data_IF_518422596427
#
_entry.id   IF_518422596427
#
_cell.length_a   1.000
_cell.length_b   1.000
_cell.length_c   1.000
_cell.angle_alpha   90.00
_cell.angle_beta   90.00
_cell.angle_gamma   90.00
#
_symmetry.space_group_name_H-M   'P 1'
#
loop_
_entity.id
_entity.type
_entity.pdbx_description
1 polymer ?
#
# COMPACT_ATOMS: atom_id res chain seq x y z
N UNK A 1 -10.06 -69.16 36.56
CA UNK A 1 -10.70 -67.72 36.58
C UNK A 1 -9.92 -66.42 37.22
N UNK A 2 -9.13 -66.17 35.62
CA UNK A 2 -8.33 -65.19 35.66
C UNK A 2 -8.83 -63.67 36.12
N UNK A 3 -8.27 -62.49 36.78
CA UNK A 3 -9.00 -62.07 37.42
C UNK A 3 -8.60 -60.36 36.04
N UNK A 4 -8.51 -60.43 35.01
CA UNK A 4 -8.03 -59.75 34.26
C UNK A 4 -8.49 -59.26 32.94
N UNK A 5 -9.59 -60.25 33.03
CA UNK A 5 -10.57 -59.97 31.92
C UNK A 5 -11.66 -58.76 32.30
N UNK A 6 -11.66 -58.42 33.72
CA UNK A 6 -12.76 -57.59 34.26
C UNK A 6 -12.94 -56.18 33.70
N UNK A 7 -10.85 -55.59 33.91
CA UNK A 7 -10.89 -54.58 34.19
C UNK A 7 -10.98 -53.33 32.37
N UNK A 8 -10.92 -54.28 31.88
CA UNK A 8 -11.06 -54.04 30.20
C UNK A 8 -12.64 -53.46 30.00
N UNK A 9 -13.48 -53.48 30.45
CA UNK A 9 -15.28 -53.27 30.32
C UNK A 9 -15.28 -52.23 30.78
N UNK A 10 -14.82 -51.28 31.53
CA UNK A 10 -14.70 -50.23 32.76
C UNK A 10 -14.52 -48.56 32.07
N UNK A 11 -13.38 -48.79 30.90
CA UNK A 11 -12.59 -47.73 29.81
C UNK A 11 -13.62 -47.42 28.87
N UNK A 12 -14.57 -48.19 28.45
CA UNK A 12 -15.40 -47.67 27.76
C UNK A 12 -16.99 -46.70 27.69
N UNK A 13 -16.78 -46.01 28.97
CA UNK A 13 -17.89 -45.19 29.38
C UNK A 13 -17.79 -43.94 29.23
N UNK A 14 -16.60 -43.19 29.64
CA UNK A 14 -16.65 -41.45 29.24
C UNK A 14 -16.01 -41.05 28.07
N UNK A 15 -15.90 -41.74 26.91
CA UNK A 15 -15.17 -40.98 26.02
C UNK A 15 -16.63 -39.84 25.39
N UNK A 16 -17.95 -39.72 26.44
CA UNK A 16 -18.69 -39.14 26.09
C UNK A 16 -19.22 -37.76 26.20
N UNK A 17 -18.46 -37.13 26.42
CA UNK A 17 -18.01 -35.81 27.44
C UNK A 17 -16.90 -34.65 26.67
N UNK A 18 -16.52 -34.86 26.05
CA UNK A 18 -15.64 -33.97 25.68
C UNK A 18 -15.37 -33.03 24.14
N UNK A 19 -17.12 -33.30 24.40
CA UNK A 19 -17.59 -32.13 23.12
C UNK A 19 -17.91 -30.63 23.03
N UNK A 20 -16.80 -30.27 24.18
CA UNK A 20 -17.08 -28.33 24.39
C UNK A 20 -15.50 -28.13 23.75
N UNK A 21 -15.95 -27.43 22.56
CA UNK A 21 -15.63 -26.09 21.55
C UNK A 21 -14.22 -26.24 21.54
N UNK A 22 -13.78 -25.63 20.36
CA UNK A 22 -13.89 -24.66 19.63
C UNK A 22 -13.74 -24.52 18.63
N UNK A 23 -14.11 -23.50 17.90
CA UNK A 23 -13.99 -22.55 16.87
C UNK A 23 -14.60 -23.67 14.93
N UNK A 24 -15.83 -22.60 14.93
CA UNK A 24 -16.09 -22.64 13.52
C UNK A 24 -15.10 -22.01 13.01
N UNK A 25 -14.54 -22.48 11.83
CA UNK A 25 -13.72 -21.89 10.86
C UNK A 25 -14.59 -21.26 9.72
N UNK A 26 -15.54 -20.33 10.38
CA UNK A 26 -16.28 -19.12 9.39
C UNK A 26 -15.37 -18.13 9.01
N UNK A 27 -14.57 -18.68 7.91
CA UNK A 27 -13.57 -17.39 7.00
C UNK A 27 -15.23 -16.97 6.18
N UNK A 28 -15.63 -16.15 5.78
CA UNK A 28 -16.36 -15.44 5.10
C UNK A 28 -15.58 -14.81 4.11
N UNK A 29 -15.00 -14.62 3.72
CA UNK A 29 -14.27 -14.59 2.00
C UNK A 29 -15.56 -13.85 1.12
N UNK A 30 -16.38 -12.73 2.07
CA UNK A 30 -16.76 -11.52 1.32
C UNK A 30 -16.42 -11.18 0.10
N UNK A 31 -16.28 -12.04 -0.86
CA UNK A 31 -16.03 -11.60 -2.28
C UNK A 31 -16.81 -10.37 -3.17
N UNK A 32 -16.76 -9.27 -2.24
CA UNK A 32 -17.43 -7.75 -2.35
C UNK A 32 -16.63 -6.90 -1.51
N UNK A 33 -15.45 -6.54 -2.45
CA UNK A 33 -14.46 -5.69 -2.12
C UNK A 33 -14.00 -5.82 -0.63
N UNK A 34 -12.85 -6.41 -0.13
CA UNK A 34 -11.99 -6.08 0.85
C UNK A 34 -10.82 -5.70 0.53
N UNK A 35 -10.73 -4.24 0.66
CA UNK A 35 -9.29 -3.55 0.49
C UNK A 35 -8.40 -4.03 1.70
N UNK A 36 -8.03 -5.15 1.35
CA UNK A 36 -6.74 -5.69 2.05
C UNK A 36 -5.82 -4.90 2.82
N UNK A 37 -5.66 -4.10 3.87
CA UNK A 37 -4.98 -2.68 4.54
C UNK A 37 -3.69 -3.48 4.71
N UNK A 38 -3.53 -4.63 4.22
CA UNK A 38 -2.20 -4.98 3.68
C UNK A 38 -1.37 -4.61 2.35
N UNK A 39 -2.48 -4.23 1.58
CA UNK A 39 -1.75 -4.06 0.32
C UNK A 39 -1.36 -2.91 -0.18
N UNK A 40 -1.99 -1.83 0.90
CA UNK A 40 -2.13 -0.57 0.68
C UNK A 40 -0.42 0.12 1.02
N UNK A 41 -0.09 0.97 -0.35
CA UNK A 41 1.21 1.76 0.37
C UNK A 41 0.83 3.64 -0.16
N UNK A 42 2.09 4.07 0.71
CA UNK A 42 2.11 5.31 0.68
C UNK A 42 2.97 5.74 -0.11
N UNK A 43 2.81 6.60 -1.56
CA UNK A 43 4.01 6.97 -2.33
C UNK A 43 4.24 8.44 -2.07
N UNK A 44 4.97 9.29 -2.19
CA UNK A 44 5.03 10.79 -2.18
C UNK A 44 5.61 10.72 -4.02
N UNK A 45 4.94 11.27 -4.41
CA UNK A 45 5.36 11.90 -5.86
C UNK A 45 5.74 13.71 -5.97
N UNK A 46 6.88 13.86 -6.77
CA UNK A 46 7.33 15.26 -6.98
C UNK A 46 6.24 15.55 -8.72
N UNK A 47 5.58 16.47 -8.22
CA UNK A 47 4.32 16.87 -9.55
C UNK A 47 5.28 18.30 -10.33
N UNK A 48 6.07 18.52 -11.53
CA UNK A 48 6.12 19.56 -11.59
C UNK A 48 5.59 20.04 -13.12
N UNK A 49 5.46 21.70 -13.39
CA UNK A 49 4.35 22.27 -14.31
C UNK A 49 3.37 22.86 -13.66
N UNK A 50 3.18 22.55 -12.34
CA UNK A 50 1.90 23.31 -11.76
C UNK A 50 2.23 24.71 -11.01
N UNK A 51 1.94 25.40 -12.17
CA UNK A 51 2.13 26.82 -11.60
C UNK A 51 0.48 27.68 -12.00
N UNK A 52 -0.74 26.84 -12.16
CA UNK A 52 -1.86 27.43 -11.44
C UNK A 52 -2.53 27.07 -10.63
N UNK A 53 -3.43 27.78 -9.89
CA UNK A 53 -3.94 27.43 -8.47
C UNK A 53 -4.91 26.37 -8.88
N UNK A 54 -5.28 26.34 -10.42
CA UNK A 54 -5.86 24.94 -10.40
C UNK A 54 -5.32 23.45 -11.04
N UNK A 55 -4.22 23.71 -11.01
CA UNK A 55 -3.09 22.73 -11.26
C UNK A 55 -3.59 21.51 -10.16
N UNK A 56 -3.01 21.78 -9.19
CA UNK A 56 -3.64 20.40 -8.04
C UNK A 56 -4.78 20.00 -8.38
N UNK A 57 -5.70 20.91 -8.06
CA UNK A 57 -6.96 19.78 -8.27
C UNK A 57 -6.94 18.61 -9.89
N UNK A 58 -6.70 19.51 -10.62
CA UNK A 58 -6.87 18.29 -11.75
C UNK A 58 -5.62 17.48 -11.88
N UNK A 59 -5.08 17.73 -11.22
CA UNK A 59 -3.70 16.28 -10.63
C UNK A 59 -4.26 15.27 -9.53
N UNK A 60 -5.12 15.77 -8.44
CA UNK A 60 -5.78 14.86 -8.30
C UNK A 60 -6.72 14.12 -8.52
N UNK A 61 -7.55 14.94 -9.00
CA UNK A 61 -8.87 14.46 -9.93
C UNK A 61 -8.36 13.22 -11.06
N UNK A 62 -7.39 13.26 -11.48
CA UNK A 62 -6.66 12.21 -12.83
C UNK A 62 -6.16 10.79 -11.68
N UNK A 63 -5.76 11.21 -10.77
CA UNK A 63 -5.18 10.02 -10.03
C UNK A 63 -6.66 9.52 -9.06
N UNK A 64 -7.35 10.52 -8.71
CA UNK A 64 -7.99 9.88 -7.62
C UNK A 64 -9.64 8.58 -8.76
N UNK A 65 -9.74 8.62 -10.14
CA UNK A 65 -10.20 8.43 -11.32
C UNK A 65 -9.33 7.14 -11.83
N UNK A 66 -7.84 6.89 -10.90
CA UNK A 66 -7.27 5.81 -11.66
C UNK A 66 -8.02 4.08 -10.21
N UNK A 67 -8.48 3.11 -10.82
CA UNK A 67 -8.70 2.21 -9.99
C UNK A 67 -6.96 1.70 -8.95
N UNK A 68 -7.55 1.44 -7.53
CA UNK A 68 -6.93 0.85 -7.10
C UNK A 68 -6.00 2.38 -6.02
N UNK A 69 -6.57 3.90 -6.33
CA UNK A 69 -6.21 4.97 -5.75
C UNK A 69 -6.94 5.03 -4.60
N UNK A 70 -7.07 5.08 -3.33
CA UNK A 70 -7.68 5.07 -1.92
C UNK A 70 -7.64 6.37 -1.81
N UNK A 71 -6.31 7.43 -1.70
CA UNK A 71 -6.52 8.90 -1.15
C UNK A 71 -5.28 9.51 -1.76
N UNK A 72 -5.66 10.75 -2.30
CA UNK A 72 -4.91 11.68 -2.82
C UNK A 72 -4.73 13.19 -2.23
N UNK A 73 -3.48 13.49 -1.72
CA UNK A 73 -3.40 15.01 -1.33
C UNK A 73 -2.23 15.55 -2.43
N UNK A 74 -2.72 16.89 -3.27
CA UNK A 74 -2.19 17.40 -3.59
C UNK A 74 -1.51 18.98 -3.60
N UNK A 75 -0.60 19.24 -3.41
CA UNK A 75 -0.40 20.62 -3.03
C UNK A 75 1.04 21.12 -3.51
N UNK A 76 1.26 22.32 -3.29
CA UNK A 76 2.48 22.63 -3.72
C UNK A 76 3.97 23.06 -2.24
N UNK A 77 5.27 22.86 -2.97
CA UNK A 77 6.12 22.08 -1.96
C UNK A 77 7.74 23.20 -2.34
N UNK A 78 7.09 24.47 -1.89
CA UNK A 78 8.10 25.93 -1.88
C UNK A 78 7.64 26.95 -1.29
N UNK A 79 8.55 27.48 -0.86
CA UNK A 79 8.45 28.74 0.19
C UNK A 79 8.76 30.06 -0.99
N UNK A 80 9.47 29.26 -2.38
CA UNK A 80 10.05 30.38 -3.43
C UNK A 80 9.90 29.70 -4.53
N UNK A 81 9.09 31.39 -5.47
CA UNK A 81 8.97 31.03 -6.45
C UNK A 81 10.67 30.90 -7.41
N UNK A 82 11.04 29.85 -7.92
CA UNK A 82 12.23 29.91 -8.49
C UNK A 82 12.28 29.78 -10.23
N UNK A 83 12.46 30.65 -10.68
CA UNK A 83 12.33 31.04 -12.26
C UNK A 83 10.81 31.08 -12.78
N UNK A 84 9.80 31.61 -12.37
CA UNK A 84 8.59 31.57 -12.04
C UNK A 84 7.59 30.26 -12.27
N UNK A 85 8.79 28.92 -11.63
CA UNK A 85 8.04 27.88 -11.47
C UNK A 85 8.24 27.50 -10.04
N UNK A 86 6.81 26.38 -9.79
CA UNK A 86 6.32 26.20 -8.04
C UNK A 86 6.44 24.72 -8.61
N UNK A 87 7.12 23.92 -7.41
CA UNK A 87 7.15 22.48 -7.63
C UNK A 87 5.93 21.82 -6.82
N UNK A 88 5.06 20.88 -7.00
CA UNK A 88 4.60 20.44 -5.94
C UNK A 88 4.54 18.85 -5.36
N UNK A 89 4.33 18.41 -5.30
CA UNK A 89 4.21 16.88 -3.88
C UNK A 89 2.68 17.05 -3.92
N UNK A 90 2.51 15.59 -4.48
CA UNK A 90 1.38 14.71 -4.21
C UNK A 90 1.69 13.50 -3.30
N UNK A 91 0.72 13.30 -2.42
CA UNK A 91 0.75 11.87 -1.39
C UNK A 91 -0.12 10.73 -1.68
N UNK A 92 -0.03 9.86 -2.00
CA UNK A 92 -1.03 9.06 -2.47
C UNK A 92 -0.91 7.75 -1.81
N UNK A 93 -2.46 7.34 -1.08
CA UNK A 93 -2.28 6.27 -0.93
C UNK A 93 -3.31 5.27 -2.02
N UNK A 94 -2.55 3.84 -1.83
CA UNK A 94 -3.18 3.37 -3.12
C UNK A 94 -2.97 1.79 -3.27
N UNK A 95 -3.92 0.62 -3.46
CA UNK A 95 -3.83 -0.68 -3.35
C UNK A 95 -2.46 -1.14 -4.73
N UNK A 96 -0.93 -1.57 -4.42
CA UNK A 96 -0.17 -1.92 -4.48
C UNK A 96 -1.01 -3.48 -5.79
N UNK A 97 -1.65 -4.21 -5.86
CA UNK A 97 -1.80 -4.97 -6.23
C UNK A 97 -2.97 -4.63 -7.96
N UNK A 98 -3.21 -3.42 -7.61
CA UNK A 98 -4.07 -2.72 -8.19
C UNK A 98 -3.57 -1.33 -9.36
N UNK A 99 -2.68 -0.87 -8.69
CA UNK A 99 -1.94 0.08 -9.58
C UNK A 99 -0.58 0.87 -9.11
N UNK A 100 0.42 0.63 -9.86
CA UNK A 100 1.32 0.87 -9.67
C UNK A 100 1.96 2.77 -9.90
N UNK A 101 3.19 3.36 -9.15
CA UNK A 101 3.47 4.66 -8.92
C UNK A 101 3.82 4.94 -10.21
N UNK A 102 4.56 4.51 -11.60
CA UNK A 102 4.72 4.66 -12.84
C UNK A 102 3.04 4.79 -13.84
N UNK A 103 1.95 4.49 -13.72
CA UNK A 103 1.18 4.30 -14.04
C UNK A 103 0.51 5.44 -13.53
N UNK A 104 1.00 6.18 -12.35
CA UNK A 104 0.17 7.10 -11.64
C UNK A 104 0.51 8.83 -12.25
N UNK A 105 2.16 8.61 -12.54
CA UNK A 105 3.01 9.06 -13.12
C UNK A 105 2.27 9.72 -14.76
N UNK A 106 1.70 8.00 -15.46
CA UNK A 106 1.41 8.16 -16.68
C UNK A 106 0.39 9.13 -16.71
N UNK A 107 -0.56 8.53 -15.94
CA UNK A 107 -1.84 9.17 -15.61
C UNK A 107 -2.39 10.75 -15.77
N UNK A 108 -1.14 11.37 -15.17
CA UNK A 108 -1.24 13.09 -14.72
C UNK A 108 -0.40 13.56 -16.03
N UNK A 109 -0.48 13.01 -17.05
CA UNK A 109 0.02 13.78 -18.37
C UNK A 109 -0.97 15.06 -18.66
N UNK A 110 -0.38 16.37 -19.18
CA UNK A 110 0.81 16.49 -19.65
C UNK A 110 1.93 17.06 -18.55
N UNK A 111 2.01 16.67 -17.00
CA UNK A 111 2.34 17.23 -15.94
C UNK A 111 3.76 16.09 -16.16
N UNK A 112 4.67 16.58 -15.78
CA UNK A 112 5.83 15.46 -15.17
C UNK A 112 6.20 15.04 -14.07
N UNK A 113 5.79 13.94 -13.45
CA UNK A 113 5.93 13.57 -12.21
C UNK A 113 7.41 12.27 -11.81
N UNK A 114 7.59 12.40 -10.52
CA UNK A 114 8.79 11.39 -10.18
C UNK A 114 8.11 10.88 -8.87
N UNK A 115 8.44 9.67 -8.97
CA UNK A 115 8.35 9.04 -7.05
C UNK A 115 9.91 9.72 -6.43
N UNK A 116 9.55 10.06 -5.04
CA UNK A 116 10.64 10.60 -4.28
C UNK A 116 10.52 9.87 -3.29
N UNK A 117 9.24 8.59 -2.78
CA UNK A 117 9.59 7.93 -1.41
C UNK A 117 8.53 6.96 -1.56
N UNK A 118 9.18 5.66 -2.07
CA UNK A 118 8.59 4.46 -1.57
C UNK A 118 8.96 3.95 -0.50
N UNK A 119 8.27 4.05 0.76
CA UNK A 119 8.29 2.93 1.93
C UNK A 119 8.01 1.43 1.76
N UNK A 120 8.27 1.10 0.44
CA UNK A 120 7.77 -0.22 0.64
C UNK A 120 9.24 -0.86 -0.67
N UNK A 121 10.36 -1.48 -0.13
CA UNK A 121 11.53 -2.25 -0.93
C UNK A 121 12.56 -1.52 -1.38
N UNK A 122 13.34 -1.84 -0.97
CA UNK A 122 15.17 -2.16 -1.09
C UNK A 122 15.70 -0.93 -1.82
N UNK A 123 16.52 -0.64 -0.37
CA UNK A 123 18.55 -0.79 -0.85
C UNK A 123 18.87 -0.96 -2.18
N UNK A 124 19.98 0.11 -2.31
CA UNK A 124 20.74 -0.34 -3.64
C UNK A 124 20.42 0.69 -4.83
N UNK A 125 21.34 2.10 -4.59
CA UNK A 125 22.66 2.39 -5.04
C UNK A 125 23.14 3.90 -5.07
N UNK A 126 23.68 3.98 -4.18
CA UNK A 126 24.66 5.29 -3.79
C UNK A 126 25.49 5.22 -5.29
N UNK A 127 25.21 6.03 -6.19
CA UNK A 127 26.14 6.73 -6.88
C UNK A 127 26.90 7.97 -6.28
N UNK A 128 27.84 7.96 -5.69
CA UNK A 128 28.28 9.52 -5.23
C UNK A 128 28.88 10.11 -6.27
N UNK A 129 28.54 10.95 -6.49
CA UNK A 129 29.21 12.46 -7.13
C UNK A 129 30.43 12.35 -7.34
N UNK A 130 31.30 12.49 -8.48
CA UNK A 130 32.45 11.92 -7.79
C UNK A 130 33.34 13.78 -8.17
N UNK A 131 34.05 13.85 -7.07
CA UNK A 131 35.08 15.34 -6.88
C UNK A 131 35.45 15.41 -8.16
N UNK A 132 35.10 16.56 -8.15
CA UNK A 132 36.69 17.13 -9.10
C UNK A 132 37.20 17.03 -10.56
N UNK A 133 37.31 18.05 -11.21
CA UNK A 133 37.88 18.16 -12.07
C UNK A 133 38.57 19.49 -12.15
N UNK A 134 39.72 19.92 -11.41
CA UNK A 134 40.06 21.04 -11.92
C UNK A 134 41.31 21.09 -13.10
N UNK A 135 41.22 22.14 -14.14
CA UNK A 135 41.96 22.55 -15.20
C UNK A 135 42.05 24.19 -15.17
#
# INVERSE_FOLDING_TARGET
MNKNLILAAIILAVAGVIGFRLVTHNNPSNSATQVDAANLRHVTMKVDGMYCASCPYNVENALKDMRGVVNVTVGFTGKEIIDGTVEGRGEVIYDQAQVNPVDMIRAIQPYKGAVLNDKSASSTTLIPLPKSISL
#
